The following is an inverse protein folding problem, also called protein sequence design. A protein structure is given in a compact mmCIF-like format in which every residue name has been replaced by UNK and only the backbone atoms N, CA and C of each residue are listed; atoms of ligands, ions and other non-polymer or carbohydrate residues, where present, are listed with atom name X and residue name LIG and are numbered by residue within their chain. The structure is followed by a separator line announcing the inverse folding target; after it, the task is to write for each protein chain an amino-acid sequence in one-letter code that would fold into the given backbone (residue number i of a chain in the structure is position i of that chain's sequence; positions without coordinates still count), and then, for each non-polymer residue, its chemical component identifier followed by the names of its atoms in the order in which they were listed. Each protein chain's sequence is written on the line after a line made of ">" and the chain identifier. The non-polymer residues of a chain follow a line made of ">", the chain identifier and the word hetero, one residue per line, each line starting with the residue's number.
data_IF_877654377794
#
_entry.id   IF_877654377794
#
_cell.length_a   1.000
_cell.length_b   1.000
_cell.length_c   1.000
_cell.angle_alpha   90.00
_cell.angle_beta   90.00
_cell.angle_gamma   90.00
#
_symmetry.space_group_name_H-M   'P 1'
#
loop_
_entity.id
_entity.type
_entity.pdbx_description
1 polymer ?
#
# COMPACT_ATOMS: atom_id res chain seq x y z
N UNK A 1 -8.19 42.56 5.17
CA UNK A 1 -8.14 42.71 3.77
C UNK A 1 -6.67 41.68 3.25
N UNK A 2 -7.56 40.89 2.73
CA UNK A 2 -5.92 39.64 2.22
C UNK A 2 -5.32 40.30 0.91
N UNK A 3 -4.77 40.87 1.29
CA UNK A 3 -3.48 41.40 0.29
C UNK A 3 -2.70 40.47 -1.04
N UNK A 4 -2.50 41.10 -2.52
CA UNK A 4 -2.23 40.81 -3.31
C UNK A 4 -1.35 38.83 -2.94
N UNK A 5 -0.18 39.25 -1.89
CA UNK A 5 0.14 37.59 -1.67
C UNK A 5 -0.94 36.53 -0.91
N UNK A 6 -1.93 37.05 -0.06
CA UNK A 6 -3.21 36.20 0.35
C UNK A 6 -3.65 35.72 -1.03
N UNK A 7 -3.85 36.68 -2.02
CA UNK A 7 -4.68 36.19 -3.15
C UNK A 7 -4.26 34.90 -3.84
N UNK A 8 -3.01 35.23 -4.00
CA UNK A 8 -2.03 34.30 -5.14
C UNK A 8 -1.98 32.67 -4.27
N UNK A 9 -2.12 33.28 -2.57
CA UNK A 9 -1.89 31.54 -2.01
C UNK A 9 -3.41 30.79 -1.90
N UNK A 10 -4.21 31.85 -2.10
CA UNK A 10 -5.62 31.01 -2.15
C UNK A 10 -5.92 30.21 -3.17
N UNK A 11 -5.38 30.84 -4.38
CA UNK A 11 -5.71 30.39 -5.57
C UNK A 11 -4.47 29.10 -5.57
N UNK A 12 -3.46 29.26 -5.17
CA UNK A 12 -2.16 27.74 -5.39
C UNK A 12 -3.14 27.15 -4.71
N UNK A 13 -4.22 27.03 -2.93
CA UNK A 13 -4.94 26.01 -2.56
C UNK A 13 -5.99 25.96 -3.55
N UNK A 14 -6.32 26.35 -4.12
CA UNK A 14 -7.29 25.83 -4.58
C UNK A 14 -7.10 24.95 -6.17
N UNK A 15 -6.28 25.54 -6.69
CA UNK A 15 -5.52 24.64 -7.59
C UNK A 15 -5.20 22.98 -7.66
N UNK A 16 -4.04 22.92 -6.53
CA UNK A 16 -4.00 22.32 -5.60
C UNK A 16 -5.39 20.68 -5.52
N UNK A 17 -6.09 21.70 -4.85
CA UNK A 17 -7.62 21.27 -4.30
C UNK A 17 -8.21 20.19 -5.82
N UNK A 18 -8.68 21.40 -6.73
CA UNK A 18 -8.95 20.97 -7.91
C UNK A 18 -8.32 19.96 -8.56
N UNK A 19 -6.65 19.90 -8.31
CA UNK A 19 -6.03 18.80 -9.00
C UNK A 19 -6.64 17.38 -8.38
N UNK A 20 -6.19 17.58 -7.30
CA UNK A 20 -6.46 16.10 -6.98
C UNK A 20 -7.97 15.93 -6.48
N UNK A 21 -8.85 17.29 -6.62
CA UNK A 21 -10.12 16.25 -6.70
C UNK A 21 -10.60 15.97 -7.90
N UNK A 22 -10.30 16.18 -9.16
CA UNK A 22 -9.75 15.78 -10.45
C UNK A 22 -9.14 14.50 -10.70
N UNK A 23 -8.53 14.26 -10.18
CA UNK A 23 -7.27 12.82 -10.07
C UNK A 23 -8.11 12.10 -9.56
N UNK A 24 -8.50 12.13 -8.08
CA UNK A 24 -9.43 11.76 -7.50
C UNK A 24 -10.73 10.83 -8.56
N UNK A 25 -11.63 11.89 -8.89
CA UNK A 25 -12.78 11.49 -9.68
C UNK A 25 -12.03 10.87 -11.09
N UNK A 26 -11.25 11.50 -11.50
CA UNK A 26 -10.86 10.41 -12.84
C UNK A 26 -10.13 8.99 -12.40
N UNK A 27 -9.52 8.72 -11.63
CA UNK A 27 -9.60 7.22 -10.90
C UNK A 27 -10.28 6.80 -10.83
N UNK A 28 -11.52 7.32 -9.68
CA UNK A 28 -12.46 6.07 -9.49
C UNK A 28 -13.17 6.15 -10.77
N UNK A 29 -13.56 6.85 -11.83
CA UNK A 29 -14.25 6.74 -12.81
C UNK A 29 -13.54 5.71 -13.86
N UNK A 30 -12.61 5.55 -14.03
CA UNK A 30 -12.02 4.99 -14.98
C UNK A 30 -11.66 3.27 -13.84
N UNK A 31 -11.57 3.08 -13.02
CA UNK A 31 -11.00 2.16 -12.91
C UNK A 31 -12.19 1.57 -11.37
N UNK A 32 -13.14 2.33 -11.30
CA UNK A 32 -14.41 1.76 -9.91
C UNK A 32 -13.50 1.71 -8.45
N UNK A 33 -13.66 0.46 -8.49
CA UNK A 33 -12.95 0.34 -7.02
C UNK A 33 -11.84 0.62 -6.58
N UNK A 34 -11.07 -0.40 -7.88
CA UNK A 34 -9.51 -0.19 -7.86
C UNK A 34 -8.78 1.27 -7.50
N UNK A 35 -9.84 2.02 -8.51
CA UNK A 35 -8.96 3.51 -7.80
C UNK A 35 -9.40 4.30 -6.42
N UNK A 36 -10.02 3.55 -5.69
CA UNK A 36 -10.11 4.01 -4.50
C UNK A 36 -8.76 3.10 -3.61
N UNK A 37 -8.35 2.04 -4.24
CA UNK A 37 -7.30 1.40 -3.72
C UNK A 37 -6.19 2.50 -3.76
N UNK A 38 -5.81 3.19 -4.99
CA UNK A 38 -5.35 3.86 -5.34
C UNK A 38 -4.57 5.28 -4.20
N UNK A 39 -6.11 5.69 -4.18
CA UNK A 39 -6.84 6.43 -3.31
C UNK A 39 -6.17 6.59 -1.87
N UNK A 40 -6.43 5.34 -1.39
CA UNK A 40 -6.01 5.00 0.02
C UNK A 40 -4.27 4.80 -0.02
N UNK A 41 -3.64 4.41 -0.88
CA UNK A 41 -2.50 4.25 -1.17
C UNK A 41 -1.73 5.09 -1.23
N UNK A 42 -1.84 6.09 -1.92
CA UNK A 42 -1.57 7.44 -1.62
C UNK A 42 -1.80 8.45 -0.45
N UNK A 43 -3.01 8.11 0.45
CA UNK A 43 -3.46 8.53 1.21
C UNK A 43 -2.10 7.99 2.12
N UNK A 44 -1.96 6.88 2.55
CA UNK A 44 -1.17 6.15 3.42
C UNK A 44 0.21 6.87 3.15
N UNK A 45 0.80 6.54 1.76
CA UNK A 45 2.27 6.94 1.41
C UNK A 45 2.61 8.35 1.68
N UNK A 46 1.12 9.52 1.86
CA UNK A 46 1.50 11.03 2.37
C UNK A 46 1.45 11.28 3.83
N UNK A 47 0.72 10.29 4.72
CA UNK A 47 0.45 10.67 6.47
C UNK A 47 2.03 10.20 6.17
N UNK A 48 2.56 8.79 5.91
CA UNK A 48 4.11 7.99 6.45
C UNK A 48 4.93 9.12 6.34
N UNK A 49 5.06 10.01 4.98
CA UNK A 49 6.08 11.05 4.71
C UNK A 49 5.93 11.91 5.65
N UNK A 50 4.96 12.36 6.26
CA UNK A 50 4.88 13.59 7.09
C UNK A 50 4.82 13.22 8.66
N UNK A 51 4.66 12.04 8.71
CA UNK A 51 4.86 11.63 10.04
C UNK A 51 6.50 11.12 10.32
N UNK A 52 7.11 10.17 9.40
CA UNK A 52 8.62 10.42 9.22
C UNK A 52 9.66 11.68 8.95
N UNK A 53 8.23 12.64 8.58
CA UNK A 53 9.85 14.19 8.40
C UNK A 53 9.15 14.86 10.59
N UNK A 54 7.92 14.19 10.65
CA UNK A 54 8.19 14.79 11.82
C UNK A 54 9.00 14.53 13.21
N UNK A 55 9.60 13.24 12.85
CA UNK A 55 10.27 12.29 13.95
C UNK A 55 11.46 12.71 13.50
N UNK A 56 11.82 12.96 11.71
CA UNK A 56 13.16 13.50 11.71
C UNK A 56 13.71 15.00 12.30
N UNK A 57 12.46 15.44 12.48
CA UNK A 57 12.65 17.38 13.01
C UNK A 57 12.73 17.58 14.19
N UNK A 58 12.04 15.94 15.16
CA UNK A 58 12.29 15.94 16.62
C UNK A 58 13.12 15.26 17.04
N UNK A 59 13.91 14.34 16.48
CA UNK A 59 15.08 14.20 16.41
C UNK A 59 16.48 14.80 16.06
N UNK A 60 16.16 15.74 15.77
CA UNK A 60 17.48 16.63 14.99
C UNK A 60 18.28 16.10 14.25
N UNK A 61 17.91 15.38 13.79
CA UNK A 61 18.94 14.14 13.10
C UNK A 61 18.47 14.36 11.24
N UNK A 62 18.64 15.65 10.69
CA UNK A 62 18.13 15.98 9.60
C UNK A 62 19.59 15.68 8.74
N UNK A 63 19.73 14.48 8.17
CA UNK A 63 20.97 14.02 7.16
C UNK A 63 19.93 13.74 6.02
N UNK A 64 20.81 14.76 5.07
CA UNK A 64 20.52 14.97 3.36
C UNK A 64 20.34 13.66 2.61
N UNK A 65 21.19 12.53 3.76
CA UNK A 65 21.31 11.39 2.87
C UNK A 65 20.01 10.27 3.15
N UNK A 66 19.41 10.92 4.58
CA UNK A 66 18.31 9.75 4.80
C UNK A 66 17.24 10.27 4.60
N UNK A 67 16.68 11.57 4.16
CA UNK A 67 15.83 12.26 3.07
C UNK A 67 15.66 11.56 1.75
N UNK A 68 16.90 11.50 1.35
CA UNK A 68 16.91 10.70 -0.16
C UNK A 68 16.50 9.16 -0.30
N UNK A 69 17.33 8.40 0.60
CA UNK A 69 16.72 6.90 0.88
C UNK A 69 15.51 6.41 1.00
N UNK A 70 14.57 7.83 1.61
CA UNK A 70 13.32 7.63 2.39
C UNK A 70 12.43 8.10 0.64
N UNK A 71 12.90 9.11 -0.16
CA UNK A 71 12.78 9.25 -2.00
C UNK A 71 13.01 8.04 -2.47
N UNK A 72 13.82 7.82 -2.46
CA UNK A 72 14.07 6.45 -3.16
C UNK A 72 13.54 5.22 -3.19
N UNK A 73 12.83 5.00 -1.95
CA UNK A 73 11.98 3.76 -1.67
C UNK A 73 10.54 3.76 -1.88
N UNK A 74 10.41 5.24 -1.69
CA UNK A 74 8.67 5.47 -2.47
C UNK A 74 9.09 5.80 -3.88
N UNK A 75 9.72 6.11 -4.82
CA UNK A 75 9.69 6.52 -6.04
C UNK A 75 9.89 4.38 -6.61
N UNK A 76 10.97 3.41 -5.72
CA UNK A 76 10.65 2.30 -6.27
C UNK A 76 9.48 1.71 -5.92
N UNK A 77 8.41 2.06 -5.08
CA UNK A 77 7.23 0.98 -4.87
C UNK A 77 6.01 2.02 -5.99
N UNK A 78 6.36 3.35 -6.32
CA UNK A 78 5.88 3.93 -7.45
C UNK A 78 6.07 2.93 -8.83
N UNK A 79 7.67 2.63 -9.55
CA UNK A 79 7.61 2.14 -10.44
C UNK A 79 7.01 0.87 -10.29
N UNK A 80 7.37 -0.21 -9.23
CA UNK A 80 6.72 -1.39 -9.21
C UNK A 80 5.16 -1.57 -9.54
N UNK A 81 4.66 -0.39 -8.65
CA UNK A 81 2.79 -0.83 -9.04
C UNK A 81 2.79 0.18 -10.48
N UNK A 82 3.84 0.55 -11.25
CA UNK A 82 3.67 0.78 -12.35
C UNK A 82 4.13 0.04 -13.26
N UNK A 83 5.07 -1.34 -12.78
CA UNK A 83 5.24 -2.01 -13.59
C UNK A 83 4.02 -3.56 -13.57
N UNK A 84 3.17 -3.34 -12.25
CA UNK A 84 1.76 -4.40 -12.42
C UNK A 84 0.74 -4.09 -13.35
N UNK A 85 0.71 -2.31 -13.09
CA UNK A 85 -0.85 -2.07 -14.19
C UNK A 85 0.15 -2.36 -15.61
N UNK A 86 1.23 -1.90 -16.17
CA UNK A 86 1.17 -2.68 -16.85
C UNK A 86 1.27 -4.00 -17.59
N UNK A 87 1.34 -5.07 -17.03
CA UNK A 87 1.70 -6.31 -16.64
C UNK A 87 -0.02 -7.01 -17.03
N UNK A 88 -0.85 -6.06 -16.01
CA UNK A 88 -2.44 -6.46 -16.32
C UNK A 88 -3.13 -5.69 -17.24
N UNK A 89 -2.31 -4.55 -17.99
CA UNK A 89 -3.00 -3.97 -19.58
C UNK A 89 -2.31 -5.74 -20.56
N UNK A 90 -0.98 -5.88 -20.07
CA UNK A 90 -0.39 -6.98 -20.94
C UNK A 90 -1.35 -8.41 -21.21
N UNK A 91 -2.16 -8.81 -20.00
CA UNK A 91 -2.78 -10.13 -19.63
C UNK A 91 -3.98 -9.85 -20.67
N UNK A 92 -5.06 -8.37 -20.41
CA UNK A 92 -5.72 -8.44 -20.84
C UNK A 92 -5.58 -8.22 -22.27
N UNK A 93 -4.93 -7.80 -22.35
CA UNK A 93 -4.64 -7.58 -24.17
C UNK A 93 -4.56 -8.89 -24.86
N UNK A 94 -3.39 -9.94 -24.19
CA UNK A 94 -4.12 -11.43 -24.44
C UNK A 94 -5.02 -12.38 -24.10
N UNK A 95 -5.77 -11.66 -23.50
CA UNK A 95 -7.08 -12.57 -23.50
C UNK A 95 -7.88 -12.16 -24.54
N UNK A 96 -8.27 -10.56 -24.72
CA UNK A 96 -9.04 -9.97 -25.59
C UNK A 96 -8.40 -10.21 -27.08
N UNK A 97 -7.13 -10.74 -27.23
CA UNK A 97 -6.61 -11.61 -28.84
C UNK A 97 -6.52 -13.07 -28.92
N UNK A 98 -6.96 -13.80 -27.87
CA UNK A 98 -7.14 -15.03 -28.06
C UNK A 98 -8.17 -15.48 -28.02
N UNK A 99 -9.28 -15.75 -28.49
CA UNK A 99 -10.61 -16.04 -28.73
C UNK A 99 -10.49 -17.69 -28.26
N UNK A 100 -9.28 -18.31 -27.57
CA UNK A 100 -9.65 -19.90 -27.25
C UNK A 100 -9.36 -19.24 -25.65
N UNK A 101 -9.62 -18.10 -25.29
CA UNK A 101 -9.33 -18.02 -23.61
C UNK A 101 -10.15 -17.07 -23.26
N UNK A 102 -11.54 -17.70 -22.91
CA UNK A 102 -12.70 -16.70 -21.92
C UNK A 102 -12.91 -17.74 -21.02
N UNK A 103 -12.49 -16.34 -19.88
CA UNK A 103 -12.75 -16.54 -18.62
C UNK A 103 -14.12 -16.65 -18.47
N UNK A 104 -14.67 -17.25 -17.22
CA UNK A 104 -16.39 -17.38 -16.95
C UNK A 104 -16.41 -16.08 -16.26
N UNK A 105 -15.57 -14.71 -15.98
CA UNK A 105 -15.70 -13.72 -15.32
C UNK A 105 -15.13 -12.57 -15.93
N UNK A 106 -15.52 -11.22 -15.60
CA UNK A 106 -14.93 -9.95 -16.20
C UNK A 106 -13.19 -9.80 -16.11
N UNK A 107 -11.99 -10.26 -16.38
CA UNK A 107 -10.86 -9.78 -15.78
C UNK A 107 -10.47 -8.45 -16.45
N UNK A 108 -10.40 -7.49 -14.84
CA UNK A 108 -10.29 -6.02 -14.97
C UNK A 108 -8.89 -5.78 -14.91
N UNK A 109 -8.36 -6.52 -13.58
CA UNK A 109 -7.59 -5.94 -12.91
C UNK A 109 -7.13 -6.92 -11.60
N UNK A 110 -5.95 -8.18 -11.97
CA UNK A 110 -5.58 -9.01 -11.31
C UNK A 110 -4.74 -9.20 -10.50
N UNK A 111 -3.38 -8.31 -11.21
CA UNK A 111 -2.32 -8.62 -10.36
C UNK A 111 -1.55 -6.88 -9.65
N UNK A 112 -2.43 -6.22 -10.05
CA UNK A 112 -2.31 -4.15 -9.55
C UNK A 112 -3.05 -4.51 -8.12
N UNK A 113 -4.11 -4.91 -8.04
CA UNK A 113 -4.99 -4.84 -6.42
C UNK A 113 -4.23 -5.78 -5.89
N UNK A 114 -3.48 -6.53 -5.94
CA UNK A 114 -2.46 -7.59 -4.77
C UNK A 114 -1.63 -6.67 -4.20
N UNK A 115 -0.20 -6.19 -5.62
CA UNK A 115 0.85 -5.52 -5.59
C UNK A 115 0.20 -3.98 -4.62
N UNK A 116 -0.90 -3.41 -5.20
CA UNK A 116 -1.33 -2.42 -4.34
C UNK A 116 -1.13 -2.35 -2.79
N UNK A 117 -2.19 -3.36 -2.47
CA UNK A 117 -2.78 -3.48 -1.55
C UNK A 117 -1.61 -3.87 -0.11
N UNK A 118 -0.30 -4.48 -1.29
CA UNK A 118 0.97 -5.35 -0.48
C UNK A 118 1.78 -3.46 0.09
N UNK A 119 2.32 -3.12 -1.20
CA UNK A 119 2.52 -1.80 -0.65
C UNK A 119 1.54 -0.72 0.35
N UNK A 120 0.54 -0.73 0.07
CA UNK A 120 -0.16 0.08 0.95
C UNK A 120 0.30 -0.63 2.35
N UNK A 121 0.05 -1.85 2.77
CA UNK A 121 0.21 -2.47 4.23
C UNK A 121 2.02 -2.05 4.51
N UNK A 122 2.65 -2.16 3.64
CA UNK A 122 4.34 -1.89 3.77
C UNK A 122 3.87 0.01 4.62
N UNK A 123 3.11 0.42 3.94
CA UNK A 123 3.38 2.37 4.23
C UNK A 123 2.60 2.16 6.06
N UNK A 124 1.77 1.41 5.63
CA UNK A 124 1.15 1.68 6.96
C UNK A 124 1.70 1.18 8.10
N UNK A 125 2.83 0.08 7.85
CA UNK A 125 4.06 -0.36 9.01
C UNK A 125 4.81 0.80 9.61
N UNK A 126 5.87 1.55 8.08
CA UNK A 126 6.38 2.59 8.28
C UNK A 126 5.60 3.81 9.49
N UNK A 127 4.06 3.89 9.15
CA UNK A 127 3.23 4.88 9.90
C UNK A 127 3.17 4.31 11.28
N UNK A 128 3.26 2.97 11.54
CA UNK A 128 3.31 2.78 12.90
C UNK A 128 4.77 2.67 13.58
N UNK A 129 5.85 2.56 12.71
CA UNK A 129 6.93 2.80 13.32
C UNK A 129 7.04 4.16 13.35
N UNK A 130 6.46 5.13 13.21
CA UNK A 130 7.25 7.10 13.41
C UNK A 130 6.39 7.07 14.09
N UNK A 131 4.86 6.69 14.01
CA UNK A 131 3.91 7.03 14.61
C UNK A 131 4.17 6.51 16.31
N UNK A 132 5.10 5.68 16.68
CA UNK A 132 5.85 4.91 17.74
C UNK A 132 7.07 5.99 18.03
N UNK A 133 7.23 6.18 17.35
CA UNK A 133 9.07 6.74 17.67
C UNK A 133 8.39 8.56 17.86
N UNK A 134 7.15 9.02 17.92
CA UNK A 134 6.40 10.05 18.09
C UNK A 134 6.04 9.93 19.64
N UNK A 135 5.50 8.63 20.27
CA UNK A 135 5.49 8.47 21.93
C UNK A 135 4.01 7.89 21.28
N UNK A 136 3.52 7.75 20.44
CA UNK A 136 1.53 7.20 20.45
C UNK A 136 1.65 6.12 21.14
N UNK A 137 0.86 5.41 21.92
CA UNK A 137 1.00 3.97 22.73
C UNK A 137 -0.02 3.45 21.46
N UNK A 138 0.69 2.68 20.71
CA UNK A 138 -0.19 1.88 19.35
C UNK A 138 -0.50 0.56 20.33
N UNK A 139 -1.45 0.12 20.20
CA UNK A 139 -2.08 -1.20 20.38
C UNK A 139 -1.05 -2.32 19.65
N UNK A 140 -1.14 -3.63 20.57
CA UNK A 140 -0.30 -5.00 20.09
C UNK A 140 -1.54 -5.92 18.79
N UNK A 141 -2.83 -5.74 19.25
CA UNK A 141 -3.65 -5.47 17.82
C UNK A 141 -3.68 -5.11 16.69
N UNK A 142 -2.97 -4.36 16.61
CA UNK A 142 -3.22 -3.27 15.28
C UNK A 142 -1.84 -4.03 14.54
N UNK A 143 -0.73 -3.89 15.32
CA UNK A 143 0.93 -4.76 14.66
C UNK A 143 0.23 -5.83 14.43
N UNK A 144 -0.35 -6.65 15.42
CA UNK A 144 -0.62 -8.11 14.59
C UNK A 144 -1.48 -8.37 13.35
N UNK A 145 -2.57 -7.38 13.48
CA UNK A 145 -3.43 -7.49 12.36
C UNK A 145 -2.94 -6.98 10.96
N UNK A 146 -1.60 -5.95 11.14
CA UNK A 146 -0.97 -5.60 9.84
C UNK A 146 -0.39 -6.96 9.59
N UNK A 147 0.72 -7.31 10.40
CA UNK A 147 1.58 -8.11 10.35
C UNK A 147 0.76 -9.49 9.45
N UNK A 148 0.02 -10.17 10.02
CA UNK A 148 -1.25 -11.14 9.57
C UNK A 148 -1.86 -11.04 7.81
N UNK A 149 -2.27 -9.49 7.77
CA UNK A 149 -2.51 -9.17 6.54
C UNK A 149 -1.48 -8.97 5.41
N UNK A 150 -0.27 -8.37 5.95
CA UNK A 150 1.01 -8.77 4.95
C UNK A 150 1.54 -10.20 4.50
N UNK A 151 1.14 -10.88 5.48
CA UNK A 151 1.57 -12.38 5.03
C UNK A 151 0.54 -13.38 4.38
N UNK A 152 -0.91 -12.93 4.36
CA UNK A 152 -1.83 -13.07 3.49
C UNK A 152 -1.62 -12.39 2.08
N UNK A 153 -0.92 -11.44 1.85
CA UNK A 153 -1.02 -10.45 0.55
C UNK A 153 0.18 -11.22 -0.18
N UNK A 154 1.44 -11.54 0.55
CA UNK A 154 2.90 -12.37 0.04
C UNK A 154 1.97 -13.36 -0.34
N UNK A 155 2.07 -14.14 0.47
CA UNK A 155 0.67 -15.74 -0.09
C UNK A 155 -0.07 -15.51 -1.44
N UNK A 156 -0.46 -14.09 -1.26
CA UNK A 156 -1.59 -14.38 -2.40
C UNK A 156 -0.93 -14.08 -3.71
N UNK A 157 0.44 -13.13 -3.72
CA UNK A 157 1.10 -12.98 -4.81
C UNK A 157 2.13 -14.03 -5.19
N UNK A 158 2.41 -15.16 -4.36
CA UNK A 158 3.28 -16.33 -4.52
C UNK A 158 1.93 -17.50 -4.59
N UNK A 159 1.82 -17.99 -5.38
CA UNK A 159 1.23 -19.01 -5.09
C UNK A 159 1.81 -20.45 -4.82
N UNK A 160 3.23 -20.40 -4.88
CA UNK A 160 4.09 -21.64 -4.19
C UNK A 160 4.25 -21.35 -2.56
N UNK A 161 3.96 -20.32 -1.99
CA UNK A 161 4.25 -20.03 -0.75
C UNK A 161 2.68 -21.07 0.07
N UNK A 162 1.58 -20.90 -0.28
CA UNK A 162 0.46 -20.78 0.19
C UNK A 162 0.40 -22.45 0.66
N UNK A 163 1.10 -23.13 0.28
CA UNK A 163 0.78 -24.88 0.24
C UNK A 163 1.80 -25.21 1.73
N UNK A 164 2.53 -24.72 2.31
CA UNK A 164 3.30 -24.86 3.68
C UNK A 164 2.17 -24.13 4.99
N UNK A 165 1.25 -23.83 4.99
CA UNK A 165 1.04 -23.39 6.23
C UNK A 165 -0.61 -24.38 6.57
N UNK A 166 -0.15 -25.85 6.73
CA UNK A 166 -1.06 -26.60 6.94
C UNK A 166 -0.62 -26.55 8.92
N UNK A 167 -1.26 -26.03 9.83
CA UNK A 167 -0.98 -26.10 10.98
C UNK A 167 -0.31 -27.66 11.28
N UNK A 168 0.56 -27.94 12.15
CA UNK A 168 1.34 -29.23 12.19
C UNK A 168 0.29 -29.47 13.31
N UNK A 169 -0.41 -30.07 13.40
CA UNK A 169 -1.16 -31.39 14.15
C UNK A 169 -0.49 -31.62 15.17
N UNK A 170 -0.67 -30.83 16.42
CA UNK A 170 0.15 -31.48 17.67
C UNK A 170 -0.69 -32.83 17.94
N UNK A 171 0.05 -33.37 17.82
CA UNK A 171 0.06 -35.20 18.32
C UNK A 171 -0.32 -35.09 19.60
N UNK A 172 -1.43 -34.80 20.67
CA UNK A 172 -1.36 -35.32 21.80
C UNK A 172 -1.66 -36.51 22.53
N UNK A 173 -1.13 -37.23 22.78
CA UNK A 173 -1.66 -38.80 23.67
C UNK A 173 -0.74 -40.10 22.80
N UNK A 174 -0.25 -40.11 23.40
CA UNK A 174 0.47 -42.13 24.25
C UNK A 174 1.21 -41.85 24.83
N UNK A 175 0.00 -42.11 26.26
CA UNK A 175 -0.64 -43.36 26.82
C UNK A 175 0.75 -43.70 27.75
N UNK A 176 0.91 -43.43 28.96
CA UNK A 176 1.85 -44.04 29.99
C UNK A 176 0.97 -44.52 30.82
N UNK A 177 0.84 -45.92 30.59
CA UNK A 177 0.16 -46.93 31.45
C UNK A 177 1.55 -47.49 32.62
N UNK A 178 1.29 -47.59 33.87
CA UNK A 178 2.38 -47.84 35.10
C UNK A 178 2.15 -49.21 35.17
N UNK A 179 3.52 -49.82 34.95
CA UNK A 179 3.40 -51.28 36.05
C UNK A 179 4.08 -51.41 37.36
#
# INVERSE_FOLDING_TARGET
>A
MNGPRGKKMIEHVKSWKLAIAGLTAALSAIWGWFGWLVVLWVTAMTIDYLTGTAVAHRQKRWRSSLARDGIWHKLGSLVAVGAAVLLDILIGLVIAGIPAISLPFDYTVGLSPVVLVWYTLTELGSILENAGALGAPIPTFLKRGLAALEEATKCAGDPENAASTTPKRTSAGEDHEPD
#
